data_IF_746586196429
#
_entry.id   IF_746586196429
#
_cell.length_a   1.000
_cell.length_b   1.000
_cell.length_c   1.000
_cell.angle_alpha   90.00
_cell.angle_beta   90.00
_cell.angle_gamma   90.00
#
_symmetry.space_group_name_H-M   'P 1'
#
loop_
_entity.id
_entity.type
_entity.pdbx_description
1 polymer ?
#
# COMPACT_ATOMS: atom_id res chain seq x y z
N UNK A 1 3.98 -42.06 -4.18
CA UNK A 1 4.72 -40.88 -3.95
C UNK A 1 5.35 -40.30 -4.62
N UNK A 2 6.01 -41.38 -5.39
CA UNK A 2 7.17 -40.71 -6.43
C UNK A 2 6.95 -39.72 -7.67
N UNK A 3 5.60 -39.45 -7.72
CA UNK A 3 5.42 -39.09 -8.72
C UNK A 3 5.15 -37.75 -8.47
N UNK A 4 4.43 -36.97 -7.24
CA UNK A 4 4.41 -36.12 -6.60
C UNK A 4 5.22 -35.26 -6.30
N UNK A 5 6.62 -36.10 -5.90
CA UNK A 5 8.42 -35.34 -6.20
C UNK A 5 8.84 -35.33 -7.34
N UNK A 6 8.43 -35.82 -8.12
CA UNK A 6 9.30 -35.28 -9.66
C UNK A 6 8.36 -33.90 -9.79
N UNK A 7 6.48 -33.96 -9.82
CA UNK A 7 6.54 -32.51 -9.89
C UNK A 7 6.91 -31.54 -9.56
N UNK A 8 6.93 -31.69 -7.70
CA UNK A 8 7.55 -30.29 -7.72
C UNK A 8 9.19 -29.88 -7.93
N UNK A 9 9.65 -31.48 -8.51
CA UNK A 9 11.18 -30.78 -8.93
C UNK A 9 11.27 -29.97 -10.24
N UNK A 10 10.01 -30.26 -10.63
CA UNK A 10 9.77 -29.73 -12.21
C UNK A 10 9.46 -28.55 -12.17
N UNK A 11 8.27 -27.94 -10.99
CA UNK A 11 8.08 -26.77 -10.63
C UNK A 11 8.89 -25.82 -10.81
N UNK A 12 9.80 -26.41 -9.26
CA UNK A 12 11.14 -25.25 -8.83
C UNK A 12 11.47 -25.30 -10.19
N UNK A 13 12.32 -25.79 -10.59
CA UNK A 13 13.25 -25.70 -11.88
C UNK A 13 11.90 -24.37 -12.49
N UNK A 14 11.43 -24.57 -13.47
CA UNK A 14 10.75 -23.51 -14.08
C UNK A 14 10.34 -22.57 -13.73
N UNK A 15 10.34 -22.29 -12.34
CA UNK A 15 10.20 -21.22 -11.76
C UNK A 15 11.73 -20.06 -11.24
N UNK A 16 12.81 -21.40 -10.99
CA UNK A 16 14.19 -20.83 -11.13
C UNK A 16 14.80 -20.04 -12.56
N UNK A 17 14.27 -20.75 -13.28
CA UNK A 17 14.81 -20.10 -15.08
C UNK A 17 13.57 -18.63 -15.43
N UNK A 18 12.34 -18.49 -15.23
CA UNK A 18 11.38 -17.55 -14.95
C UNK A 18 12.20 -16.05 -14.10
N UNK A 19 12.48 -16.58 -12.78
CA UNK A 19 13.12 -15.46 -11.71
C UNK A 19 14.72 -15.15 -12.40
N UNK A 20 15.68 -16.38 -12.92
CA UNK A 20 16.81 -15.93 -13.94
C UNK A 20 16.41 -14.79 -15.39
N UNK A 21 15.26 -14.99 -15.47
CA UNK A 21 14.92 -14.21 -16.82
C UNK A 21 14.71 -12.89 -16.62
N UNK A 22 13.81 -12.61 -15.32
CA UNK A 22 13.49 -11.31 -14.81
C UNK A 22 15.10 -10.63 -14.15
N UNK A 23 15.70 -10.99 -13.47
CA UNK A 23 16.82 -10.55 -12.74
C UNK A 23 17.70 -9.99 -14.33
N UNK A 24 18.04 -11.41 -15.35
CA UNK A 24 18.48 -10.68 -16.48
C UNK A 24 18.03 -9.37 -17.00
N UNK A 25 16.98 -9.14 -17.39
CA UNK A 25 16.19 -8.12 -17.49
C UNK A 25 16.54 -6.76 -17.22
N UNK A 26 16.02 -6.89 -15.44
CA UNK A 26 16.39 -6.29 -14.92
C UNK A 26 17.75 -5.47 -15.15
N UNK A 27 18.95 -6.17 -14.99
CA UNK A 27 20.07 -5.70 -15.10
C UNK A 27 20.60 -5.23 -16.91
N UNK A 28 20.08 -5.49 -17.55
CA UNK A 28 19.68 -5.03 -18.99
C UNK A 28 19.06 -3.96 -19.13
N UNK A 29 18.37 -3.53 -18.57
CA UNK A 29 17.35 -1.88 -18.18
C UNK A 29 18.37 -1.20 -17.62
N UNK A 30 18.82 -1.43 -16.38
CA UNK A 30 20.10 -0.43 -15.58
C UNK A 30 21.17 0.00 -16.19
N UNK A 31 21.53 -0.94 -17.27
CA UNK A 31 23.14 -0.79 -17.79
C UNK A 31 22.40 0.00 -18.75
N UNK A 32 21.04 -0.27 -19.76
CA UNK A 32 20.90 0.75 -20.89
C UNK A 32 21.04 2.03 -20.02
N UNK A 33 20.31 1.85 -19.14
CA UNK A 33 20.24 3.35 -18.74
C UNK A 33 21.87 3.68 -18.14
N UNK A 34 22.36 3.43 -17.74
CA UNK A 34 23.92 4.14 -17.39
C UNK A 34 24.82 4.37 -19.00
N UNK A 35 24.51 3.60 -19.82
CA UNK A 35 25.30 3.49 -21.16
C UNK A 35 25.04 4.69 -21.48
N UNK A 36 23.48 4.48 -21.67
CA UNK A 36 22.81 5.69 -22.54
C UNK A 36 22.44 6.93 -21.87
N UNK A 37 23.28 7.42 -20.93
CA UNK A 37 22.86 7.99 -20.09
C UNK A 37 22.77 10.05 -20.99
N UNK A 38 24.03 9.62 -21.81
CA UNK A 38 24.62 11.21 -22.15
C UNK A 38 23.92 11.23 -23.69
N UNK A 39 24.22 9.77 -24.56
CA UNK A 39 23.99 10.37 -25.55
C UNK A 39 22.58 10.76 -26.38
N UNK A 40 21.48 10.16 -25.50
CA UNK A 40 19.77 10.22 -26.01
C UNK A 40 19.00 11.41 -25.30
N UNK A 41 18.46 11.66 -26.15
CA UNK A 41 17.13 12.65 -25.74
C UNK A 41 16.13 12.17 -24.16
N UNK A 42 15.28 13.17 -23.54
CA UNK A 42 14.40 12.49 -22.42
C UNK A 42 13.39 11.55 -23.02
N UNK A 43 12.95 11.84 -24.22
CA UNK A 43 11.71 11.00 -24.71
C UNK A 43 12.33 9.72 -25.11
N UNK A 44 13.22 9.64 -25.48
CA UNK A 44 14.06 8.30 -26.00
C UNK A 44 13.59 7.21 -24.40
N UNK A 45 14.63 8.01 -23.99
CA UNK A 45 14.43 6.64 -22.40
C UNK A 45 13.51 6.79 -21.83
N UNK A 46 12.67 7.58 -21.84
CA UNK A 46 10.84 7.14 -21.70
C UNK A 46 10.30 5.66 -21.83
N UNK A 47 10.58 5.79 -23.88
CA UNK A 47 10.29 4.40 -24.66
C UNK A 47 11.13 3.58 -23.99
N UNK A 48 12.31 2.99 -23.99
CA UNK A 48 13.10 1.96 -23.38
C UNK A 48 12.49 1.68 -22.32
N UNK A 49 12.10 2.38 -21.50
CA UNK A 49 11.95 2.42 -19.93
C UNK A 49 10.55 1.55 -19.50
N UNK A 50 10.07 1.88 -20.38
CA UNK A 50 8.32 1.62 -21.02
C UNK A 50 8.09 0.05 -21.12
N UNK A 51 8.81 -0.24 -22.49
CA UNK A 51 8.85 -1.57 -23.11
C UNK A 51 9.60 -2.63 -22.30
N UNK A 52 10.90 -2.13 -21.58
CA UNK A 52 11.63 -3.10 -20.72
C UNK A 52 10.93 -3.63 -19.05
N UNK A 53 10.22 -2.31 -18.93
CA UNK A 53 8.81 -2.58 -17.43
C UNK A 53 7.45 -3.38 -17.94
N UNK A 54 7.05 -3.48 -19.20
CA UNK A 54 5.83 -4.09 -20.12
C UNK A 54 6.53 -5.34 -20.32
N UNK A 55 7.78 -5.89 -20.67
CA UNK A 55 8.60 -7.06 -20.08
C UNK A 55 8.33 -7.83 -19.09
N UNK A 56 8.63 -6.72 -17.99
CA UNK A 56 9.40 -7.56 -17.04
C UNK A 56 8.10 -7.75 -16.06
N UNK A 57 6.89 -7.07 -16.22
CA UNK A 57 5.41 -7.05 -15.87
C UNK A 57 4.94 -8.68 -16.07
N UNK A 58 4.63 -8.88 -17.71
CA UNK A 58 4.14 -9.86 -17.98
C UNK A 58 5.26 -11.27 -17.75
N UNK A 59 6.16 -11.42 -17.62
CA UNK A 59 6.98 -12.42 -17.15
C UNK A 59 6.61 -12.68 -15.67
N UNK A 60 6.87 -11.44 -14.92
CA UNK A 60 6.42 -11.78 -13.22
C UNK A 60 5.20 -12.20 -13.22
N UNK A 61 4.10 -11.70 -13.98
CA UNK A 61 2.49 -12.52 -13.40
C UNK A 61 2.45 -14.04 -14.01
N UNK A 62 3.48 -14.11 -15.07
CA UNK A 62 3.80 -15.63 -15.77
C UNK A 62 3.92 -16.62 -14.46
N UNK A 63 5.01 -16.01 -13.14
CA UNK A 63 5.44 -16.83 -12.43
C UNK A 63 4.01 -16.98 -11.45
N UNK A 64 4.81 -18.09 -10.56
CA UNK A 64 3.66 -18.48 -9.43
C UNK A 64 3.37 -18.12 -8.39
N UNK A 65 4.47 -16.62 -7.76
CA UNK A 65 4.12 -15.52 -6.81
C UNK A 65 3.22 -14.57 -8.08
N UNK A 66 3.45 -14.45 -8.94
CA UNK A 66 2.50 -13.49 -10.13
C UNK A 66 1.16 -13.88 -9.50
N UNK A 67 0.80 -15.25 -9.75
CA UNK A 67 -0.47 -16.07 -10.10
C UNK A 67 -1.29 -16.45 -8.44
N UNK A 68 -0.33 -16.18 -7.35
CA UNK A 68 -0.86 -16.01 -5.80
C UNK A 68 -1.15 -14.54 -5.98
N UNK A 69 -0.10 -13.83 -6.28
CA UNK A 69 -0.85 -12.33 -6.04
C UNK A 69 -2.66 -11.72 -6.84
N UNK A 70 -2.76 -12.70 -8.15
CA UNK A 70 -3.54 -12.32 -8.75
C UNK A 70 -4.79 -13.06 -8.08
N UNK A 71 -4.67 -14.23 -7.39
CA UNK A 71 -5.72 -14.93 -6.78
C UNK A 71 -6.37 -14.68 -5.43
N UNK A 72 -5.05 -13.89 -4.54
CA UNK A 72 -5.20 -13.45 -3.65
C UNK A 72 -5.65 -11.80 -3.39
N UNK A 73 -5.74 -10.67 -4.46
CA UNK A 73 -6.13 -9.82 -4.78
C UNK A 73 -7.48 -10.12 -5.18
N UNK A 74 -8.19 -11.32 -5.66
CA UNK A 74 -9.70 -11.89 -6.23
C UNK A 74 -10.29 -12.10 -4.44
N UNK A 75 -9.43 -12.88 -4.04
CA UNK A 75 -10.12 -13.29 -2.49
C UNK A 75 -9.91 -12.19 -1.48
N UNK A 76 -9.20 -11.35 -1.40
CA UNK A 76 -9.53 -10.51 -0.53
C UNK A 76 -10.54 -8.76 -1.17
N UNK A 77 -11.13 -9.18 -2.35
CA UNK A 77 -12.16 -8.27 -2.85
C UNK A 77 -13.68 -9.15 -2.36
N UNK A 78 -13.51 -10.33 -2.47
CA UNK A 78 -14.37 -10.93 -1.90
C UNK A 78 -14.48 -11.21 -0.38
N UNK A 79 -13.72 -10.96 0.32
CA UNK A 79 -13.83 -10.88 1.61
C UNK A 79 -14.24 -9.54 2.11
N UNK A 80 -13.70 -8.38 1.15
CA UNK A 80 -13.94 -6.92 1.19
C UNK A 80 -15.49 -7.00 1.30
N UNK A 81 -16.04 -7.62 0.46
CA UNK A 81 -17.36 -7.41 -0.04
C UNK A 81 -18.10 -7.64 1.33
N UNK A 82 -17.72 -9.10 2.25
CA UNK A 82 -18.66 -9.04 3.64
C UNK A 82 -18.29 -8.35 4.61
N UNK A 83 -17.36 -7.40 4.55
CA UNK A 83 -17.21 -5.97 5.10
C UNK A 83 -18.78 -5.16 5.47
N UNK A 84 -19.34 -5.38 6.12
CA UNK A 84 -20.68 -4.21 6.24
C UNK A 84 -20.32 -3.19 6.59
N UNK A 85 -19.50 -2.03 5.93
CA UNK A 85 -19.69 -1.00 6.45
C UNK A 85 -20.26 0.18 7.37
N UNK A 86 -20.31 0.34 8.46
CA UNK A 86 -20.90 1.05 9.32
C UNK A 86 -22.34 1.94 8.38
N UNK A 87 -23.52 2.39 8.62
CA UNK A 87 -23.76 3.26 8.62
C UNK A 87 -23.99 4.41 8.64
N UNK A 88 -23.90 5.53 8.19
CA UNK A 88 -23.69 7.20 8.12
C UNK A 88 -24.46 6.85 9.30
N UNK A 89 -25.66 7.01 9.20
CA UNK A 89 -26.54 7.29 10.87
C UNK A 89 -25.74 6.55 11.82
N UNK A 90 -25.26 5.94 12.01
CA UNK A 90 -24.37 4.57 13.15
C UNK A 90 -23.27 5.25 13.59
N UNK A 91 -22.46 5.93 12.26
CA UNK A 91 -21.34 6.74 12.43
C UNK A 91 -21.40 7.96 12.90
N UNK A 92 -22.55 8.80 12.78
CA UNK A 92 -23.18 10.23 13.37
C UNK A 92 -23.48 9.86 14.25
N UNK A 93 -23.69 8.60 15.00
CA UNK A 93 -24.27 8.60 16.24
C UNK A 93 -23.00 9.08 17.21
N UNK A 94 -22.35 7.87 16.82
CA UNK A 94 -21.07 7.67 17.99
C UNK A 94 -20.09 9.14 17.70
N UNK A 95 -19.94 9.86 16.51
CA UNK A 95 -19.24 10.95 16.86
C UNK A 95 -19.56 12.27 17.13
N UNK A 96 -21.37 12.71 16.93
CA UNK A 96 -22.28 13.49 17.61
C UNK A 96 -21.84 13.26 19.04
N UNK A 97 -22.06 11.88 19.88
CA UNK A 97 -22.21 11.72 21.57
C UNK A 97 -20.53 12.28 21.82
N UNK A 98 -19.01 12.08 20.89
CA UNK A 98 -17.94 12.44 20.78
C UNK A 98 -17.60 13.89 21.21
N UNK A 99 -18.71 14.63 20.40
CA UNK A 99 -18.34 16.12 19.53
C UNK A 99 -19.02 16.71 21.18
N UNK A 100 -20.13 16.36 21.75
CA UNK A 100 -21.02 16.60 23.02
C UNK A 100 -20.60 16.35 23.72
N UNK A 101 -19.83 15.38 24.36
CA UNK A 101 -18.85 15.18 25.16
C UNK A 101 -17.29 16.10 25.44
N UNK A 102 -17.05 16.53 24.08
CA UNK A 102 -15.73 16.99 24.15
C UNK A 102 -16.60 18.95 24.31
N UNK A 103 -17.39 18.99 23.58
CA UNK A 103 -18.40 20.76 24.07
C UNK A 103 -18.21 20.98 25.54
N UNK A 104 -18.93 19.68 26.05
CA UNK A 104 -19.42 19.70 27.75
C UNK A 104 -17.92 19.88 28.61
N UNK A 105 -16.61 18.95 28.34
CA UNK A 105 -15.97 19.24 29.04
C UNK A 105 -15.01 20.83 28.69
N UNK A 106 -14.75 21.13 27.08
CA UNK A 106 -14.34 22.15 27.16
C UNK A 106 -15.08 23.59 27.75
N UNK A 107 -16.81 23.47 27.61
CA UNK A 107 -17.17 24.35 28.35
C UNK A 107 -16.77 24.41 29.89
N UNK A 108 -16.76 23.89 30.67
CA UNK A 108 -16.30 23.26 32.19
C UNK A 108 -15.06 23.66 32.71
N UNK A 109 -13.95 23.12 31.43
CA UNK A 109 -12.36 23.94 31.36
C UNK A 109 -12.60 25.38 31.42
N UNK A 110 -13.07 26.06 30.56
CA UNK A 110 -13.07 27.58 30.20
C UNK A 110 -14.07 27.84 31.41
N UNK A 111 -14.89 27.47 32.31
CA UNK A 111 -15.33 28.32 33.33
C UNK A 111 -14.04 28.11 34.64
N UNK A 112 -13.70 27.05 34.80
CA UNK A 112 -12.67 26.86 35.74
C UNK A 112 -11.28 28.08 35.49
N UNK A 113 -11.04 27.47 34.35
CA UNK A 113 -9.85 28.58 34.25
C UNK A 113 -10.55 30.27 34.29
N UNK A 114 -11.21 30.60 33.70
CA UNK A 114 -12.09 31.79 34.29
C UNK A 114 -11.89 32.49 35.50
N UNK A 115 -12.62 31.25 36.26
CA UNK A 115 -12.51 31.67 37.98
C UNK A 115 -11.00 31.67 38.33
N UNK A 116 -9.78 30.73 37.97
CA UNK A 116 -8.92 30.72 38.56
C UNK A 116 -8.49 31.85 38.35
N UNK A 117 -8.55 32.50 37.25
CA UNK A 117 -7.78 33.85 36.85
C UNK A 117 -8.24 35.02 37.55
N UNK A 118 -9.35 35.08 37.80
CA UNK A 118 -10.32 36.13 38.55
C UNK A 118 -10.08 35.94 39.79
N UNK A 119 -9.82 35.04 40.52
CA UNK A 119 -9.64 34.75 41.91
C UNK A 119 -8.10 35.22 42.33
N UNK A 120 -6.87 34.90 41.17
CA UNK A 120 -5.39 35.10 40.88
C UNK A 120 -5.28 36.82 41.01
N UNK A 121 -6.35 37.49 39.94
CA UNK A 121 -6.32 38.67 40.26
C UNK A 121 -6.73 39.42 41.57
N UNK A 122 -7.69 38.89 41.72
CA UNK A 122 -8.06 39.32 43.24
C UNK A 122 -7.02 39.10 44.15
N UNK A 123 -6.74 38.71 44.48
CA UNK A 123 -4.86 38.14 44.99
C UNK A 123 -3.71 39.17 44.92
N UNK A 124 -3.73 39.38 43.27
CA UNK A 124 -2.50 40.22 43.19
C UNK A 124 -3.03 41.92 43.16
N UNK A 125 -4.14 42.32 43.25
CA UNK A 125 -4.87 43.33 43.29
C UNK A 125 -4.84 43.92 44.41
#
# INVERSE_FOLDING_TARGET
MHIHKLYNIYTKYTERIKWLCITIIISCMILNYIFFIHQYSKNIKIIFFIIYSILLLSIFLSTFTGKQIIIFTKDVNIELSKIIWPSYKETCKTTGMVLLLITLTSIFLWMLDGIILHAISWILT
#
